data_IF_111900337867
#
_entry.id   IF_111900337867
#
_cell.length_a   1.000
_cell.length_b   1.000
_cell.length_c   1.000
_cell.angle_alpha   90.00
_cell.angle_beta   90.00
_cell.angle_gamma   90.00
#
_symmetry.space_group_name_H-M   'P 1'
#
loop_
_entity.id
_entity.type
_entity.pdbx_description
1 polymer ?
#
# COMPACT_ATOMS: atom_id res chain seq x y z
N UNK A 1 32.64 -17.83 -0.64
CA UNK A 1 32.46 -17.42 0.65
C UNK A 1 31.31 -16.72 0.91
N UNK A 2 29.90 -17.03 0.83
CA UNK A 2 28.54 -17.10 0.78
C UNK A 2 28.09 -16.34 1.39
N UNK A 3 28.35 -15.03 1.70
CA UNK A 3 27.67 -14.40 2.72
C UNK A 3 26.21 -14.20 3.02
N UNK A 4 26.05 -15.13 3.71
CA UNK A 4 24.44 -14.99 3.77
C UNK A 4 23.80 -14.13 4.55
N UNK A 5 23.47 -12.78 4.02
CA UNK A 5 23.41 -11.79 5.41
C UNK A 5 21.71 -11.93 5.27
N UNK A 6 21.17 -12.50 6.02
CA UNK A 6 19.78 -12.99 6.29
C UNK A 6 18.95 -11.90 7.11
N UNK A 7 18.64 -10.49 6.43
CA UNK A 7 18.35 -9.51 7.64
C UNK A 7 17.42 -8.83 7.06
N UNK A 8 16.26 -9.08 6.34
CA UNK A 8 14.87 -8.32 5.93
C UNK A 8 13.80 -8.16 7.11
N UNK A 9 14.32 -7.33 7.58
CA UNK A 9 12.71 -6.87 8.41
C UNK A 9 11.65 -6.64 7.65
N UNK A 10 10.81 -6.19 8.03
CA UNK A 10 9.68 -5.56 7.50
C UNK A 10 9.27 -4.25 8.22
N UNK A 11 9.01 -2.92 7.57
CA UNK A 11 8.92 -1.36 7.74
C UNK A 11 7.23 -1.70 7.47
N UNK A 12 6.19 -1.33 8.22
CA UNK A 12 5.01 -0.82 7.97
C UNK A 12 4.78 0.18 7.30
N UNK A 13 4.37 0.68 6.19
CA UNK A 13 3.97 2.38 5.56
C UNK A 13 2.56 2.43 5.70
N UNK A 14 1.84 3.15 6.41
CA UNK A 14 0.96 3.50 6.07
C UNK A 14 0.01 4.95 6.03
N UNK A 15 -0.77 5.62 5.37
CA UNK A 15 -1.58 6.31 5.41
C UNK A 15 -2.78 6.26 4.89
N UNK A 16 -3.59 7.89 4.82
CA UNK A 16 -4.98 8.01 4.30
C UNK A 16 -4.55 9.44 3.37
N UNK A 17 -5.28 9.25 2.37
CA UNK A 17 -6.15 10.01 1.25
C UNK A 17 -7.33 10.88 1.35
N UNK A 18 -7.16 12.11 1.54
CA UNK A 18 -8.57 12.59 1.79
C UNK A 18 -8.77 14.32 1.18
N UNK A 19 -9.44 14.88 0.54
CA UNK A 19 -9.43 15.81 -0.18
C UNK A 19 -11.33 15.98 -0.30
N UNK A 20 -11.56 17.39 -0.28
CA UNK A 20 -12.66 17.79 -0.41
C UNK A 20 -13.16 17.89 -1.55
N UNK A 21 -12.35 18.70 -2.12
CA UNK A 21 -12.52 19.00 -3.70
C UNK A 21 -11.24 18.47 -4.61
N UNK A 22 -11.51 17.99 -5.69
CA UNK A 22 -10.76 17.83 -7.11
C UNK A 22 -11.11 18.26 -8.48
N UNK A 23 -10.38 18.37 -9.20
CA UNK A 23 -11.27 18.31 -11.03
C UNK A 23 -11.38 16.72 -11.55
N UNK A 24 -12.68 16.40 -11.83
CA UNK A 24 -12.69 15.35 -12.57
C UNK A 24 -11.84 14.90 -13.08
N UNK A 25 -11.07 13.30 -13.04
CA UNK A 25 -9.88 12.22 -13.25
C UNK A 25 -8.93 12.14 -12.52
N UNK A 26 -7.80 11.24 -13.04
CA UNK A 26 -6.99 10.71 -12.22
C UNK A 26 -5.80 11.32 -11.01
N UNK A 27 -6.14 11.31 -10.03
CA UNK A 27 -5.17 11.57 -9.24
C UNK A 27 -4.14 10.72 -8.52
N UNK A 28 -2.59 11.13 -8.27
CA UNK A 28 -1.86 9.99 -7.95
C UNK A 28 -2.26 9.81 -6.64
N UNK A 29 -2.53 8.99 -5.46
CA UNK A 29 -2.53 8.63 -4.34
C UNK A 29 -1.18 8.41 -3.57
N UNK A 30 -0.27 7.36 -3.74
CA UNK A 30 0.74 7.19 -3.83
C UNK A 30 1.22 5.93 -4.73
N UNK A 31 2.94 6.12 -4.51
CA UNK A 31 3.55 5.10 -5.23
C UNK A 31 4.19 4.16 -4.19
N UNK A 32 3.81 2.82 -4.30
CA UNK A 32 4.30 1.78 -3.36
C UNK A 32 5.39 1.17 -4.10
N UNK A 33 6.96 1.09 -3.74
CA UNK A 33 8.13 0.49 -4.08
C UNK A 33 7.89 -0.97 -4.70
N UNK A 34 8.69 -1.25 -5.49
CA UNK A 34 9.40 -2.74 -5.67
C UNK A 34 9.80 -3.24 -4.40
N UNK A 35 9.37 -4.50 -4.41
CA UNK A 35 9.61 -5.55 -2.98
C UNK A 35 9.09 -5.12 -1.78
N UNK A 36 7.58 -4.31 -2.02
CA UNK A 36 6.84 -4.23 -1.27
C UNK A 36 5.36 -5.88 -1.19
N UNK A 37 5.31 -5.66 -0.01
CA UNK A 37 4.42 -7.12 0.48
C UNK A 37 3.01 -6.25 1.41
N UNK A 38 2.29 -7.21 1.34
CA UNK A 38 1.16 -7.19 2.15
C UNK A 38 -0.04 -5.80 1.78
N UNK A 39 -0.11 -5.52 0.83
CA UNK A 39 -0.50 -4.40 0.42
C UNK A 39 -2.03 -4.18 0.11
N UNK A 40 -2.48 -3.44 0.60
CA UNK A 40 -4.09 -2.96 1.05
C UNK A 40 -4.42 -1.83 0.95
N UNK A 41 -5.20 -1.42 0.04
CA UNK A 41 -5.94 -0.56 -0.45
C UNK A 41 -6.94 -0.30 -0.56
N UNK A 42 -7.86 1.01 0.90
CA UNK A 42 -9.44 0.71 0.27
C UNK A 42 -9.81 2.11 0.75
N UNK A 43 -11.07 2.14 0.00
CA UNK A 43 -11.91 3.54 0.27
C UNK A 43 -12.44 2.88 1.65
N UNK A 44 -12.10 4.46 2.96
CA UNK A 44 -12.71 4.09 3.89
C UNK A 44 -14.39 4.59 4.23
N UNK A 45 -14.58 5.74 3.10
CA UNK A 45 -16.22 6.52 3.25
C UNK A 45 -16.26 5.65 1.59
N UNK A 46 -17.20 4.92 1.53
CA UNK A 46 -18.10 4.38 -0.06
C UNK A 46 -17.82 5.89 -1.14
N UNK A 47 -17.52 5.84 -1.77
CA UNK A 47 -18.12 6.80 -2.86
C UNK A 47 -18.25 6.34 -4.39
N UNK A 48 -18.58 7.30 -5.28
CA UNK A 48 -18.41 7.26 -6.81
C UNK A 48 -17.54 7.24 -7.38
N UNK A 49 -16.44 7.43 -6.87
CA UNK A 49 -14.72 7.50 -7.06
C UNK A 49 -14.18 6.08 -7.20
N UNK A 50 -13.47 5.96 -8.13
CA UNK A 50 -12.67 4.45 -8.36
C UNK A 50 -10.84 4.16 -8.29
N UNK A 51 -10.55 3.49 -7.43
CA UNK A 51 -8.99 3.32 -7.83
C UNK A 51 -8.32 2.36 -8.60
N UNK A 52 -7.39 3.24 -9.12
CA UNK A 52 -7.54 2.71 -9.92
C UNK A 52 -5.46 2.15 -10.32
N UNK A 53 -4.86 1.13 -10.41
CA UNK A 53 -3.48 0.90 -10.70
C UNK A 53 -2.73 1.34 -12.06
N UNK A 54 -1.45 1.41 -11.91
CA UNK A 54 -0.69 2.08 -12.79
C UNK A 54 0.71 1.39 -12.86
N UNK A 55 1.66 0.24 -13.67
CA UNK A 55 3.15 0.37 -13.57
C UNK A 55 3.48 1.84 -13.90
N UNK A 56 4.89 1.41 -12.88
CA UNK A 56 5.64 2.80 -13.62
C UNK A 56 5.75 3.24 -15.35
N UNK A 57 6.12 2.99 -15.70
CA UNK A 57 5.69 2.79 -16.99
C UNK A 57 4.90 3.36 -17.55
N UNK A 58 3.78 3.61 -16.96
CA UNK A 58 2.05 4.06 -17.28
C UNK A 58 1.39 3.31 -18.01
N UNK A 59 1.59 1.68 -17.79
CA UNK A 59 0.77 0.57 -18.36
C UNK A 59 -0.50 0.74 -16.85
N UNK A 60 -1.38 0.58 -17.62
CA UNK A 60 -2.65 0.42 -16.62
C UNK A 60 -2.73 -1.13 -15.83
N UNK A 61 -3.30 -1.67 -15.24
CA UNK A 61 -3.10 -3.01 -14.30
C UNK A 61 -4.64 -3.10 -14.00
N UNK A 62 -5.22 -1.89 -13.22
CA UNK A 62 -6.66 -1.77 -13.07
C UNK A 62 -7.71 -0.39 -13.15
N UNK A 63 -9.08 -0.22 -13.97
CA UNK A 63 -9.30 0.91 -13.73
C UNK A 63 -8.36 1.88 -14.93
N UNK A 64 -7.87 1.64 -16.07
CA UNK A 64 -7.00 2.59 -16.81
C UNK A 64 -8.15 2.92 -18.32
N UNK A 65 -7.54 3.97 -18.93
CA UNK A 65 -7.68 4.46 -20.13
C UNK A 65 -9.55 4.81 -20.44
N UNK A 66 -9.91 5.40 -19.01
CA UNK A 66 -11.47 5.70 -18.84
C UNK A 66 -12.23 4.57 -18.88
N UNK A 67 -11.96 3.08 -18.81
CA UNK A 67 -12.54 2.21 -18.56
C UNK A 67 -12.26 1.35 -17.37
N UNK A 68 -13.43 0.97 -16.36
CA UNK A 68 -13.85 0.72 -15.33
C UNK A 68 -13.88 -0.92 -15.60
N UNK A 69 -13.02 -1.56 -14.83
CA UNK A 69 -12.79 -2.97 -15.13
C UNK A 69 -14.00 -3.86 -14.01
N UNK A 70 -14.07 -5.14 -14.25
CA UNK A 70 -14.78 -5.69 -13.42
C UNK A 70 -13.87 -6.58 -11.88
N UNK A 71 -14.65 -6.52 -11.19
CA UNK A 71 -14.30 -7.30 -9.87
C UNK A 71 -13.42 -8.62 -9.80
N UNK A 72 -12.51 -8.47 -9.40
CA UNK A 72 -11.61 -9.87 -9.35
C UNK A 72 -10.55 -10.08 -9.07
N UNK A 73 -9.68 -10.97 -9.80
CA UNK A 73 -8.82 -11.08 -9.86
C UNK A 73 -7.69 -10.85 -10.74
N UNK A 74 -6.31 -9.98 -10.63
CA UNK A 74 -5.69 -9.75 -11.72
C UNK A 74 -4.13 -10.16 -11.78
N UNK A 75 -3.23 -10.60 -12.44
CA UNK A 75 -2.11 -11.01 -11.65
C UNK A 75 -1.28 -9.16 -12.75
N UNK A 76 0.12 -9.04 -12.20
CA UNK A 76 0.51 -7.91 -12.38
C UNK A 76 1.72 -7.55 -11.35
N UNK A 77 2.70 -7.24 -11.31
CA UNK A 77 4.09 -6.79 -10.80
C UNK A 77 4.55 -8.04 -10.36
N UNK A 78 4.36 -8.98 -10.62
CA UNK A 78 4.63 -10.22 -9.67
C UNK A 78 3.80 -10.83 -8.87
N UNK A 79 2.72 -10.35 -8.59
CA UNK A 79 1.65 -11.12 -7.55
C UNK A 79 0.25 -10.95 -7.88
N UNK A 80 -0.98 -11.44 -7.03
CA UNK A 80 -2.30 -11.20 -7.40
C UNK A 80 -2.79 -10.36 -6.96
N UNK A 81 -3.37 -9.40 -7.84
CA UNK A 81 -4.42 -8.34 -6.76
C UNK A 81 -5.81 -8.67 -6.69
N UNK A 82 -6.12 -8.69 -5.83
CA UNK A 82 -8.03 -9.06 -5.90
C UNK A 82 -7.96 -7.22 -5.44
N UNK A 83 -9.20 -7.30 -6.74
CA UNK A 83 -9.94 -6.33 -6.75
C UNK A 83 -11.16 -6.52 -6.54
N UNK A 84 -11.70 -5.56 -5.63
CA UNK A 84 -13.45 -5.72 -4.91
C UNK A 84 -13.81 -3.97 -4.62
N UNK A 85 -14.79 -4.06 -5.85
CA UNK A 85 -16.32 -3.38 -6.20
C UNK A 85 -17.31 -3.82 -5.10
N UNK A 86 -17.69 -3.44 -4.18
CA UNK A 86 -18.70 -4.08 -3.23
C UNK A 86 -20.47 -3.60 -4.39
N UNK A 87 -21.23 -4.26 -4.19
CA UNK A 87 -22.77 -3.39 -5.04
C UNK A 87 -22.62 -1.99 -4.82
N UNK A 88 -22.82 -0.87 -5.58
CA UNK A 88 -23.20 0.48 -5.58
C UNK A 88 -24.39 0.69 -4.53
N UNK A 89 -25.49 0.11 -4.60
CA UNK A 89 -27.07 -0.11 -4.22
C UNK A 89 -27.11 -0.38 -2.71
N UNK A 90 -26.81 -1.97 -2.51
CA UNK A 90 -26.97 -2.70 -1.42
C UNK A 90 -25.97 -2.96 -0.44
N UNK A 91 -24.49 -2.58 -0.82
CA UNK A 91 -23.63 -2.34 0.33
C UNK A 91 -22.92 -1.29 0.65
N UNK A 92 -22.49 -1.03 1.73
CA UNK A 92 -21.87 -0.01 2.40
C UNK A 92 -20.48 0.25 1.96
N UNK A 93 -20.22 -0.84 1.77
CA UNK A 93 -18.75 -0.82 1.84
C UNK A 93 -17.87 -0.44 0.47
N UNK A 94 -17.07 0.69 0.79
CA UNK A 94 -16.13 1.24 -0.77
C UNK A 94 -15.29 0.11 -0.93
N UNK A 95 -14.45 0.71 -2.53
CA UNK A 95 -13.36 -0.27 -3.07
C UNK A 95 -12.40 -0.26 -2.33
N UNK A 96 -12.02 -1.76 -2.48
CA UNK A 96 -10.50 -2.00 -2.21
C UNK A 96 -9.35 -2.83 -3.19
N UNK A 97 -8.32 -2.67 -2.81
CA UNK A 97 -7.35 -3.44 -3.68
C UNK A 97 -6.60 -4.04 -2.89
N UNK A 98 -6.29 -5.70 -2.82
CA UNK A 98 -5.01 -6.29 -1.88
C UNK A 98 -4.02 -6.98 -2.93
N UNK A 99 -3.09 -6.98 -2.54
CA UNK A 99 -2.27 -7.60 -3.27
C UNK A 99 -0.77 -8.65 -2.03
N UNK A 100 -0.52 -9.82 -1.85
CA UNK A 100 0.09 -10.56 -1.20
C UNK A 100 1.57 -9.79 -1.51
N UNK A 101 2.01 -9.32 -2.54
CA UNK A 101 3.05 -8.95 -3.22
C UNK A 101 4.30 -10.79 -3.32
N UNK A 102 5.49 -10.23 -3.13
CA UNK A 102 6.50 -9.22 -3.42
C UNK A 102 6.09 -8.25 -4.56
N UNK A 103 6.08 -6.85 -5.03
CA UNK A 103 6.41 -6.17 -6.09
C UNK A 103 7.41 -6.27 -6.54
N UNK A 104 7.64 -6.75 -8.02
CA UNK A 104 8.77 -6.68 -8.96
C UNK A 104 8.84 -5.39 -9.22
N UNK A 105 8.24 -4.29 -9.97
CA UNK A 105 8.54 -2.56 -9.73
C UNK A 105 7.60 -2.05 -8.94
N UNK A 106 7.58 -0.59 -9.34
CA UNK A 106 7.02 0.22 -8.51
C UNK A 106 5.50 0.18 -8.95
N UNK A 107 4.33 -0.05 -8.02
CA UNK A 107 2.79 0.52 -8.49
C UNK A 107 2.53 1.85 -7.60
N UNK A 108 2.18 2.29 -9.16
CA UNK A 108 1.04 3.49 -8.70
C UNK A 108 -0.21 3.58 -8.51
N UNK A 109 -0.73 3.75 -7.27
CA UNK A 109 -2.38 3.91 -6.98
C UNK A 109 -2.80 5.22 -7.22
N UNK A 110 -3.85 5.25 -7.71
CA UNK A 110 -5.10 6.59 -8.37
C UNK A 110 -6.46 6.65 -8.13
N UNK A 111 -6.59 7.39 -7.77
CA UNK A 111 -8.14 8.08 -7.49
C UNK A 111 -8.99 8.15 -8.64
N UNK A 112 -9.73 7.71 -9.68
CA UNK A 112 -10.77 8.56 -10.58
C UNK A 112 -11.39 9.21 -10.07
N UNK A 113 -10.91 10.42 -9.82
CA UNK A 113 -12.41 11.16 -9.00
C UNK A 113 -13.59 11.47 -9.74
N UNK A 114 -14.61 11.51 -9.59
CA UNK A 114 -15.88 11.79 -9.84
C UNK A 114 -17.17 11.86 -8.39
N UNK A 115 -16.50 12.50 -7.18
CA UNK A 115 -17.26 12.63 -6.29
C UNK A 115 -16.44 13.53 -5.77
N UNK A 116 -16.90 14.20 -4.81
CA UNK A 116 -16.51 14.90 -3.38
C UNK A 116 -16.21 14.38 -2.33
N UNK A 117 -15.32 14.60 -1.23
CA UNK A 117 -15.42 13.65 0.14
C UNK A 117 -14.50 12.27 -0.15
N UNK A 118 -13.55 11.75 -0.88
CA UNK A 118 -12.39 10.82 -1.17
C UNK A 118 -12.33 10.76 0.24
N UNK A 119 -11.94 9.09 0.38
CA UNK A 119 -11.44 9.11 1.75
C UNK A 119 -11.27 7.52 1.47
N UNK A 120 -9.57 7.48 1.38
CA UNK A 120 -8.61 6.11 0.90
C UNK A 120 -7.27 6.10 2.43
N UNK A 121 -7.90 4.46 2.71
CA UNK A 121 -6.50 4.43 3.62
C UNK A 121 -5.70 3.40 2.88
N UNK A 122 -4.22 3.22 2.65
CA UNK A 122 -3.93 2.09 2.23
C UNK A 122 -2.67 2.19 3.31
N UNK A 123 -1.52 0.70 2.93
CA UNK A 123 -0.77 0.11 4.05
C UNK A 123 -0.29 -1.15 3.13
N UNK A 124 0.89 -1.18 3.39
CA UNK A 124 1.88 -1.95 2.56
C UNK A 124 3.48 -2.12 3.40
N UNK A 125 3.71 -3.21 3.48
CA UNK A 125 5.01 -3.69 4.47
C UNK A 125 6.18 -3.35 3.37
N UNK A 126 7.26 -2.72 3.57
CA UNK A 126 8.53 -3.00 2.68
C UNK A 126 9.40 -3.64 3.44
N UNK A 127 10.73 -4.25 2.37
CA UNK A 127 12.00 -4.57 3.20
C UNK A 127 12.83 -3.42 4.12
N UNK A 128 13.00 -3.66 5.20
CA UNK A 128 13.93 -2.75 5.89
C UNK A 128 15.31 -3.63 5.97
N UNK A 129 16.42 -2.71 6.04
CA UNK A 129 17.65 -3.40 6.40
C UNK A 129 18.11 -2.59 7.43
N UNK A 130 17.50 -2.87 8.57
CA UNK A 130 17.31 -3.29 9.85
C UNK A 130 18.33 -3.89 10.50
N UNK A 131 19.88 -3.92 10.87
CA UNK A 131 20.64 -4.54 11.81
C UNK A 131 19.49 -4.57 13.26
N UNK A 132 19.74 -6.25 13.68
CA UNK A 132 18.94 -6.05 15.26
C UNK A 132 20.10 -4.86 15.72
N UNK A 133 19.74 -3.99 16.59
CA UNK A 133 20.43 -3.38 17.49
C UNK A 133 20.51 -4.38 18.50
N UNK A 134 21.68 -4.74 18.69
CA UNK A 134 22.04 -5.02 20.59
C UNK A 134 21.71 -4.29 20.97
N UNK A 135 20.39 -5.00 22.06
CA UNK A 135 20.06 -4.40 22.99
C UNK A 135 20.93 -3.60 23.98
N UNK A 136 21.31 -2.10 24.25
CA UNK A 136 22.40 -1.54 25.14
C UNK A 136 22.50 -2.58 26.22
N UNK A 137 23.58 -3.44 26.40
CA UNK A 137 23.89 -4.15 27.69
C UNK A 137 24.43 -2.93 28.77
N UNK A 138 23.06 -2.78 29.81
CA UNK A 138 23.55 -2.12 30.64
C UNK A 138 24.60 -2.80 31.62
N UNK A 139 25.41 -2.34 31.87
CA UNK A 139 26.34 -3.16 32.88
C UNK A 139 25.52 -3.04 34.04
N UNK A 140 25.56 -4.03 34.77
CA UNK A 140 25.29 -4.14 36.34
C UNK A 140 25.70 -2.83 37.27
N UNK A 141 25.61 -1.83 37.72
CA UNK A 141 25.27 -0.60 38.30
C UNK A 141 26.59 -1.37 39.81
N UNK A 142 27.54 -0.67 39.77
CA UNK A 142 28.99 -1.01 40.56
C UNK A 142 28.30 -0.17 41.72
N UNK A 143 27.99 -0.79 42.84
CA UNK A 143 28.26 -0.60 44.17
C UNK A 143 29.07 -0.02 44.55
N UNK A 144 29.40 1.11 44.99
CA UNK A 144 29.79 2.12 45.55
C UNK A 144 30.36 1.83 47.19
N UNK A 145 31.53 1.24 47.53
CA UNK A 145 31.80 1.03 48.72
C UNK A 145 32.71 1.84 49.66
N UNK A 146 32.67 2.42 50.71
CA UNK A 146 33.10 3.80 51.07
C UNK A 146 32.41 5.50 51.00
N UNK A 147 32.70 5.99 52.11
CA UNK A 147 33.45 6.15 53.04
C UNK A 147 32.02 6.31 54.56
#
# INVERSE_FOLDING_TARGET
MCDCVCWQGFEVVKGNFSRTFLRVGYHKIVEIPAGACNISIQETIKSRNYLALQTRSSTSIINGNWVIDRPGFYTALGTQLTYRRPNEIRSRGGESITAPGPLTEDLHVYLIYQQPGPSVYYEYSVPSNTLPTPEADTPPHVLSLGE
#
